data_IF_729873854770
#
_entry.id   IF_729873854770
#
_cell.length_a   1.000
_cell.length_b   1.000
_cell.length_c   1.000
_cell.angle_alpha   90.00
_cell.angle_beta   90.00
_cell.angle_gamma   90.00
#
_symmetry.space_group_name_H-M   'P 1'
#
loop_
_entity.id
_entity.type
_entity.pdbx_description
1 polymer ?
#
# COMPACT_ATOMS: atom_id res chain seq x y z
N UNK A 1 6.30 -6.45 -23.00
CA UNK A 1 5.36 -5.09 -21.72
C UNK A 1 6.00 -6.38 -20.98
N UNK A 2 6.31 -5.49 -19.64
CA UNK A 2 6.35 -6.27 -17.64
C UNK A 2 4.92 -6.75 -17.54
N UNK A 3 4.67 -7.83 -17.27
CA UNK A 3 3.08 -8.15 -16.96
C UNK A 3 2.72 -6.82 -15.14
N UNK A 4 1.53 -6.67 -15.69
CA UNK A 4 1.05 -5.78 -14.69
C UNK A 4 0.91 -6.50 -13.71
N UNK A 5 0.63 -6.09 -12.48
CA UNK A 5 0.75 -7.00 -11.01
C UNK A 5 -1.30 -7.19 -11.05
N UNK A 6 -1.34 -5.58 -10.85
CA UNK A 6 -3.41 -5.49 -10.63
C UNK A 6 -3.30 -4.28 -11.52
N UNK A 7 -4.62 -4.25 -11.63
CA UNK A 7 -5.19 -3.03 -12.28
C UNK A 7 -6.53 -2.90 -11.24
N UNK A 8 -6.71 -1.83 -10.35
CA UNK A 8 -7.62 -1.42 -9.73
C UNK A 8 -7.11 -0.98 -8.31
N UNK A 9 -7.48 -1.18 -7.58
CA UNK A 9 -7.59 -0.99 -6.12
C UNK A 9 -6.69 -2.07 -5.53
N UNK A 10 -5.83 -1.99 -5.00
CA UNK A 10 -5.24 -2.75 -3.66
C UNK A 10 -5.28 -2.16 -2.30
N UNK A 11 -6.03 -2.92 -1.26
CA UNK A 11 -5.83 -2.70 0.14
C UNK A 11 -4.46 -2.88 1.02
N UNK A 12 -3.69 -1.88 1.35
CA UNK A 12 -2.65 -1.77 1.87
C UNK A 12 -3.30 -1.80 3.57
N UNK A 13 -3.58 -3.67 3.44
CA UNK A 13 -4.52 -4.02 5.10
C UNK A 13 -3.21 -3.37 5.86
N UNK A 14 -4.59 -3.39 7.35
CA UNK A 14 -3.57 -2.88 8.44
C UNK A 14 -3.78 -4.50 9.06
N UNK A 15 -2.94 -4.59 10.15
CA UNK A 15 -2.46 -5.87 10.72
C UNK A 15 -3.15 -5.50 12.08
N UNK A 16 -4.03 -6.42 12.24
CA UNK A 16 -4.77 -6.64 13.28
C UNK A 16 -3.65 -7.18 14.67
N UNK A 17 -3.80 -5.93 15.76
CA UNK A 17 -2.26 -6.06 17.00
C UNK A 17 -3.77 -6.47 18.39
N UNK A 18 -3.17 -6.88 18.96
CA UNK A 18 -3.69 -6.83 20.63
C UNK A 18 -2.47 -7.32 21.56
N UNK A 19 -2.23 -7.17 22.75
CA UNK A 19 -1.32 -7.44 23.78
C UNK A 19 -0.78 -8.47 23.79
N UNK A 20 -1.41 -9.56 23.17
CA UNK A 20 -0.75 -10.80 23.13
C UNK A 20 0.20 -10.77 21.47
N UNK A 21 -0.17 -10.02 20.68
CA UNK A 21 0.57 -9.93 19.39
C UNK A 21 -0.28 -9.98 18.07
N UNK A 22 -0.03 -10.60 17.49
CA UNK A 22 -1.16 -10.58 15.83
C UNK A 22 -2.38 -11.18 16.28
N UNK A 23 -3.80 -10.76 15.52
CA UNK A 23 -5.06 -11.33 15.96
C UNK A 23 -5.13 -11.87 14.71
N UNK A 24 -4.78 -13.26 14.27
CA UNK A 24 -5.05 -13.99 13.38
C UNK A 24 -6.28 -14.38 12.78
N UNK A 25 -7.15 -14.44 13.90
CA UNK A 25 -8.51 -14.06 14.13
C UNK A 25 -9.52 -13.11 13.63
N UNK A 26 -8.96 -12.20 13.75
CA UNK A 26 -9.47 -10.79 13.23
C UNK A 26 -8.85 -10.58 11.80
N UNK A 27 -7.79 -11.18 11.95
CA UNK A 27 -6.97 -10.53 10.16
C UNK A 27 -7.88 -11.46 9.00
N UNK A 28 -8.04 -12.72 9.25
CA UNK A 28 -8.71 -13.85 8.67
C UNK A 28 -10.14 -12.80 7.99
N UNK A 29 -10.74 -12.90 9.26
CA UNK A 29 -11.98 -11.76 8.67
C UNK A 29 -12.12 -10.35 8.02
N UNK A 30 -10.70 -9.65 7.76
CA UNK A 30 -10.44 -8.89 7.69
C UNK A 30 -10.31 -9.25 5.95
N UNK A 31 -9.14 -10.33 5.98
CA UNK A 31 -8.75 -10.38 4.64
C UNK A 31 -10.35 -11.19 3.74
N UNK A 32 -11.08 -11.91 4.44
CA UNK A 32 -12.26 -12.25 3.74
C UNK A 32 -13.15 -11.10 3.16
N UNK A 33 -13.56 -10.30 3.83
CA UNK A 33 -14.31 -9.18 3.84
C UNK A 33 -13.68 -8.32 2.54
N UNK A 34 -12.78 -8.11 2.98
CA UNK A 34 -11.67 -7.34 1.67
C UNK A 34 -12.08 -7.91 0.29
N UNK A 35 -12.00 -9.60 -0.14
CA UNK A 35 -11.92 -9.83 -0.91
C UNK A 35 -13.61 -10.33 -1.42
N UNK A 36 -14.41 -10.43 0.28
CA UNK A 36 -15.64 -10.06 -0.70
C UNK A 36 -16.40 -9.14 -1.36
N UNK A 37 -15.54 -8.02 -0.70
CA UNK A 37 -16.13 -6.26 -1.61
C UNK A 37 -15.28 -6.19 -2.49
N UNK A 38 -14.66 -7.13 -3.44
CA UNK A 38 -13.94 -7.06 -4.66
C UNK A 38 -12.78 -6.50 -4.64
N UNK A 39 -12.25 -6.27 -3.79
CA UNK A 39 -10.68 -5.79 -3.60
C UNK A 39 -9.58 -6.35 -5.31
N UNK A 40 -9.16 -5.76 -5.83
CA UNK A 40 -8.01 -6.28 -6.67
C UNK A 40 -6.73 -7.05 -6.49
N UNK A 41 -6.54 -6.33 -5.09
CA UNK A 41 -5.01 -6.91 -4.52
C UNK A 41 -5.24 -6.59 -3.31
N UNK A 42 -3.90 -7.64 -2.71
CA UNK A 42 -3.85 -7.17 -0.85
C UNK A 42 -2.30 -6.88 -0.37
N UNK A 43 -1.93 -5.72 -0.15
CA UNK A 43 -0.52 -5.29 0.59
C UNK A 43 -0.69 -5.79 1.96
N UNK A 44 0.30 -6.89 2.41
CA UNK A 44 0.32 -7.06 3.54
C UNK A 44 1.91 -6.60 4.02
N UNK A 45 1.74 -6.55 5.73
CA UNK A 45 2.92 -5.57 6.28
C UNK A 45 3.53 -4.60 5.76
N UNK A 46 3.13 -3.45 4.92
CA UNK A 46 3.44 -2.40 4.74
C UNK A 46 3.51 -1.35 5.71
N UNK A 47 3.56 0.08 5.08
CA UNK A 47 3.39 0.73 6.48
C UNK A 47 2.06 0.50 7.48
N UNK A 48 0.98 0.74 6.51
CA UNK A 48 -0.33 0.46 6.73
C UNK A 48 -0.43 -1.09 7.74
N UNK A 49 0.22 -1.90 7.92
CA UNK A 49 0.34 -3.23 7.80
C UNK A 49 1.56 -3.06 9.47
N UNK A 50 1.98 -2.08 9.87
CA UNK A 50 3.07 -1.71 11.02
C UNK A 50 4.46 -2.45 10.78
N UNK A 51 4.39 -2.80 9.30
CA UNK A 51 5.98 -3.81 9.39
C UNK A 51 6.63 -3.48 9.61
N UNK A 52 7.25 -1.92 10.19
CA UNK A 52 8.30 -1.75 11.04
C UNK A 52 8.39 -2.25 12.49
N UNK A 53 7.24 -2.86 12.84
CA UNK A 53 7.07 -2.82 14.75
C UNK A 53 6.79 -3.92 14.76
N UNK A 54 6.89 -5.01 13.68
CA UNK A 54 6.64 -6.83 13.74
C UNK A 54 7.96 -7.15 14.11
N UNK A 55 8.06 -7.95 14.82
CA UNK A 55 9.15 -8.86 14.56
C UNK A 55 9.52 -9.23 13.48
N UNK A 56 10.68 -10.13 12.89
CA UNK A 56 11.38 -11.04 11.71
C UNK A 56 10.34 -12.01 11.88
N UNK A 57 10.24 -12.71 12.86
CA UNK A 57 9.02 -14.08 13.08
C UNK A 57 7.81 -13.45 12.93
N UNK A 58 6.92 -12.50 13.80
CA UNK A 58 5.98 -12.14 13.22
C UNK A 58 5.48 -11.65 12.05
N UNK A 59 6.32 -11.14 11.11
CA UNK A 59 6.93 -10.41 10.00
C UNK A 59 6.66 -11.91 8.91
N UNK A 60 7.27 -12.77 9.01
CA UNK A 60 6.94 -13.68 8.03
C UNK A 60 5.98 -14.85 8.14
N UNK A 61 5.00 -14.78 9.70
CA UNK A 61 4.39 -15.17 9.94
C UNK A 61 3.21 -14.62 9.29
N UNK A 62 2.94 -13.12 9.25
CA UNK A 62 2.32 -12.27 8.90
C UNK A 62 2.01 -12.80 7.59
N UNK A 63 2.85 -12.37 6.58
CA UNK A 63 2.81 -12.86 5.42
C UNK A 63 2.95 -14.39 4.95
N UNK A 64 3.09 -15.23 5.69
CA UNK A 64 2.62 -16.64 5.02
C UNK A 64 0.87 -17.00 5.31
N UNK A 65 0.68 -16.05 6.66
CA UNK A 65 -1.04 -16.29 6.96
C UNK A 65 -1.75 -15.91 6.00
N UNK A 66 -1.38 -14.58 5.28
CA UNK A 66 -2.05 -14.00 4.27
C UNK A 66 -1.88 -14.44 2.76
N UNK A 67 -0.62 -15.24 2.45
CA UNK A 67 -0.86 -16.05 1.30
C UNK A 67 -1.64 -17.01 1.30
N UNK A 68 -1.65 -18.19 2.38
CA UNK A 68 -2.42 -19.48 2.73
C UNK A 68 -4.02 -18.72 3.01
N UNK A 69 -4.24 -17.75 3.17
CA UNK A 69 -5.61 -16.94 3.81
C UNK A 69 -6.32 -16.71 2.33
N UNK A 70 -5.78 -16.09 1.57
CA UNK A 70 -5.66 -15.19 0.51
C UNK A 70 -6.16 -16.88 -0.74
N UNK A 71 -4.92 -17.67 -0.76
CA UNK A 71 -5.27 -18.93 -1.63
C UNK A 71 -5.71 -18.36 -2.94
N UNK A 72 -4.54 -17.25 -3.64
CA UNK A 72 -4.98 -16.93 -4.94
C UNK A 72 -5.92 -16.32 -5.25
N UNK A 73 -6.95 -16.06 -4.73
CA UNK A 73 -8.27 -15.19 -5.29
C UNK A 73 -7.59 -14.19 -5.46
N UNK A 74 -6.95 -13.42 -5.11
CA UNK A 74 -6.44 -11.83 -5.39
C UNK A 74 -5.02 -11.93 -5.37
N UNK A 75 -4.41 -11.28 -5.92
CA UNK A 75 -2.51 -11.24 -5.82
C UNK A 75 -2.46 -10.53 -4.44
N UNK A 76 -1.63 -11.34 -3.85
CA UNK A 76 -0.97 -11.17 -2.72
C UNK A 76 0.67 -10.03 -2.71
N UNK A 77 0.46 -9.00 -2.65
CA UNK A 77 1.67 -8.05 -2.17
C UNK A 77 2.39 -8.08 -0.94
N UNK A 78 3.81 -8.62 -0.87
CA UNK A 78 4.66 -8.72 0.30
C UNK A 78 4.93 -7.19 0.93
N UNK A 79 4.94 -6.55 2.10
CA UNK A 79 5.91 -5.77 1.88
C UNK A 79 7.41 -6.34 2.46
N UNK A 80 8.21 -6.03 1.80
CA UNK A 80 9.84 -6.45 2.29
C UNK A 80 10.88 -5.25 2.29
N UNK A 81 10.70 -4.35 2.35
CA UNK A 81 11.23 -3.47 2.00
C UNK A 81 11.89 -2.86 3.24
N UNK A 82 13.19 -2.68 3.29
CA UNK A 82 14.01 -2.01 4.58
C UNK A 82 15.03 -1.04 4.54
N UNK A 83 15.87 -0.35 5.33
CA UNK A 83 16.62 0.14 5.55
C UNK A 83 17.66 -0.59 5.61
N UNK A 84 17.87 -1.76 5.95
CA UNK A 84 19.15 -2.50 5.68
C UNK A 84 18.54 -3.33 4.58
N UNK A 85 19.70 -3.28 3.22
CA UNK A 85 19.75 -3.86 1.91
C UNK A 85 19.31 -5.33 2.33
N UNK A 86 20.44 -5.95 3.11
CA UNK A 86 20.45 -7.65 3.74
C UNK A 86 19.28 -7.77 3.91
N UNK A 87 18.61 -7.45 4.88
CA UNK A 87 17.39 -7.97 5.73
C UNK A 87 16.34 -7.92 4.20
N UNK A 88 16.20 -6.72 3.58
CA UNK A 88 15.40 -6.57 2.50
C UNK A 88 15.56 -7.43 1.46
N UNK A 89 16.74 -8.00 1.03
CA UNK A 89 17.38 -9.19 0.24
C UNK A 89 16.44 -10.55 0.75
N UNK A 90 16.91 -10.90 2.53
CA UNK A 90 16.38 -12.27 2.81
C UNK A 90 14.78 -12.36 3.12
N UNK A 91 14.08 -11.47 3.31
CA UNK A 91 12.44 -11.34 3.08
C UNK A 91 12.18 -11.14 2.53
N UNK A 92 12.78 -10.43 0.97
CA UNK A 92 12.27 -10.96 -0.40
C UNK A 92 12.11 -12.30 -0.68
N UNK A 93 13.39 -12.75 -0.32
CA UNK A 93 13.24 -14.65 -0.72
C UNK A 93 12.35 -15.13 0.13
N UNK A 94 12.28 -14.86 1.36
CA UNK A 94 11.33 -15.67 2.33
C UNK A 94 9.74 -15.22 1.47
N UNK A 95 9.35 -14.06 1.19
CA UNK A 95 7.99 -14.01 0.58
C UNK A 95 7.99 -14.69 -0.54
N UNK A 96 9.05 -15.00 -1.59
CA UNK A 96 8.91 -15.90 -3.18
C UNK A 96 8.52 -16.95 -2.56
N UNK A 97 9.40 -17.73 -1.55
CA UNK A 97 9.32 -19.01 -1.10
C UNK A 97 7.93 -19.40 -0.62
N UNK A 98 7.30 -19.03 0.15
CA UNK A 98 5.98 -18.62 0.62
C UNK A 98 4.62 -18.22 -0.51
N UNK A 99 4.86 -17.95 -1.69
CA UNK A 99 4.11 -17.56 -3.25
C UNK A 99 3.31 -16.34 -3.06
N UNK A 100 4.33 -15.72 -2.68
CA UNK A 100 3.67 -14.01 -2.77
C UNK A 100 4.53 -13.42 -3.79
N UNK A 101 2.78 -12.70 -4.64
CA UNK A 101 2.87 -12.52 -6.14
C UNK A 101 3.51 -11.31 -6.72
N UNK A 102 3.85 -10.87 -5.42
CA UNK A 102 4.65 -9.15 -6.33
C UNK A 102 5.70 -8.90 -4.30
N UNK A 103 6.55 -7.98 -4.47
CA UNK A 103 7.04 -7.41 -3.33
C UNK A 103 6.97 -6.10 -3.27
N UNK A 104 6.62 -5.15 -2.47
CA UNK A 104 6.30 -3.68 -1.74
C UNK A 104 7.91 -3.15 -1.50
N UNK A 105 8.44 -2.22 -1.75
CA UNK A 105 9.89 -2.27 -1.52
C UNK A 105 10.09 -0.96 -1.22
N UNK A 106 10.01 -0.29 -0.03
CA UNK A 106 10.43 1.18 0.51
C UNK A 106 11.14 1.37 0.31
N UNK A 107 11.84 2.98 -0.15
CA UNK A 107 13.47 3.44 -0.28
C UNK A 107 13.60 3.52 1.25
N UNK A 108 14.98 3.23 1.37
CA UNK A 108 15.73 3.37 2.64
C UNK A 108 15.22 4.58 3.59
N UNK A 109 15.00 4.63 4.72
CA UNK A 109 14.18 5.46 6.17
C UNK A 109 15.27 5.76 6.81
N UNK A 110 15.74 7.17 7.46
CA UNK A 110 16.48 7.46 8.25
C UNK A 110 17.84 7.41 7.93
N UNK A 111 18.71 6.40 7.21
CA UNK A 111 20.04 6.22 7.19
C UNK A 111 20.15 6.19 5.30
N UNK A 112 19.03 6.79 4.20
CA UNK A 112 19.04 7.66 3.26
C UNK A 112 19.79 6.45 2.29
N UNK A 113 19.67 7.65 1.32
CA UNK A 113 20.41 7.07 -0.32
C UNK A 113 20.81 8.10 -1.30
N UNK A 114 21.86 8.37 -1.92
CA UNK A 114 21.80 8.44 -2.91
C UNK A 114 21.18 7.45 -4.43
N UNK A 115 20.91 8.67 -5.03
CA UNK A 115 20.58 8.03 -6.30
C UNK A 115 20.97 6.94 -6.73
N UNK A 116 22.38 7.08 -6.83
CA UNK A 116 23.20 5.65 -7.35
C UNK A 116 22.84 4.45 -6.25
N UNK A 117 22.85 4.72 -5.03
CA UNK A 117 23.04 3.94 -3.65
C UNK A 117 20.89 3.39 -3.71
N UNK A 118 20.29 4.06 -4.14
CA UNK A 118 18.71 3.84 -4.58
C UNK A 118 19.02 2.49 -5.71
N UNK A 119 19.65 2.89 -7.02
CA UNK A 119 19.67 2.00 -8.24
C UNK A 119 20.20 0.61 -7.62
N UNK A 120 21.56 0.78 -6.97
CA UNK A 120 21.87 -0.21 -6.30
C UNK A 120 21.45 -1.18 -5.39
N UNK A 121 20.63 -0.90 -4.70
CA UNK A 121 19.63 -1.35 -3.22
C UNK A 121 18.71 -1.80 -4.12
N UNK A 122 17.63 -1.61 -4.96
CA UNK A 122 16.76 -1.50 -5.61
C UNK A 122 17.13 -3.01 -6.48
N UNK A 123 18.10 -2.98 -7.31
CA UNK A 123 18.58 -3.66 -8.45
C UNK A 123 19.13 -5.26 -7.56
N UNK A 124 19.58 -4.43 -6.29
CA UNK A 124 19.98 -6.22 -5.68
C UNK A 124 19.14 -6.97 -4.69
N UNK A 125 17.70 -6.26 -4.65
CA UNK A 125 16.83 -6.52 -4.43
C UNK A 125 16.00 -7.65 -5.19
N UNK A 126 15.77 -6.73 -6.81
CA UNK A 126 15.34 -7.30 -7.23
C UNK A 126 15.95 -8.37 -8.59
N UNK A 127 17.63 -8.58 -8.45
CA UNK A 127 18.07 -9.75 -8.66
C UNK A 127 17.54 -10.55 -8.05
N UNK A 128 17.68 -10.76 -6.13
CA UNK A 128 16.96 -11.92 -5.50
C UNK A 128 15.88 -11.74 -5.73
N UNK A 129 14.84 -11.69 -6.09
CA UNK A 129 13.28 -11.75 -5.99
C UNK A 129 13.28 -12.55 -7.85
N UNK A 130 12.24 -13.74 -7.74
CA UNK A 130 11.59 -14.66 -8.10
C UNK A 130 10.21 -14.30 -8.94
N UNK A 131 9.75 -12.90 -8.25
CA UNK A 131 8.82 -12.09 -8.78
C UNK A 131 8.67 -10.86 -9.02
N UNK A 132 7.54 -10.35 -9.06
CA UNK A 132 7.58 -8.66 -9.39
C UNK A 132 7.80 -8.28 -8.56
N UNK A 133 8.64 -6.93 -8.17
CA UNK A 133 9.15 -5.78 -7.74
C UNK A 133 8.37 -4.68 -7.51
N UNK A 134 7.59 -3.57 -6.60
CA UNK A 134 7.51 -2.30 -6.70
C UNK A 134 7.92 -2.03 -6.00
N UNK A 135 8.47 -0.98 -6.66
CA UNK A 135 9.35 0.34 -5.68
C UNK A 135 8.41 1.31 -4.86
N UNK A 136 8.42 1.55 -3.34
CA UNK A 136 7.37 2.34 -3.32
C UNK A 136 8.32 3.54 -2.44
N UNK A 137 8.02 5.16 -3.34
CA UNK A 137 8.42 6.44 -3.11
C UNK A 137 7.53 7.23 -1.90
N UNK A 138 8.15 7.26 -1.10
CA UNK A 138 6.94 8.23 0.27
C UNK A 138 8.18 9.11 0.80
N UNK A 139 8.61 10.15 0.05
CA UNK A 139 9.91 10.83 0.67
C UNK A 139 9.34 11.43 1.98
N UNK A 140 8.09 12.00 2.31
CA UNK A 140 7.61 12.64 3.15
C UNK A 140 7.82 11.52 4.85
N UNK A 141 8.18 10.49 4.51
CA UNK A 141 8.45 9.17 5.73
C UNK A 141 9.43 8.90 6.03
N UNK A 142 10.17 8.17 4.79
CA UNK A 142 11.35 8.41 4.62
C UNK A 142 12.59 9.43 4.84
N UNK A 143 12.40 10.54 4.14
CA UNK A 143 13.29 11.93 3.77
C UNK A 143 14.35 11.50 2.65
N UNK A 144 13.56 10.16 2.08
CA UNK A 144 14.34 10.02 0.86
C UNK A 144 13.45 9.85 -0.60
N UNK A 145 13.77 10.59 -1.89
CA UNK A 145 13.08 10.64 -3.11
C UNK A 145 13.58 9.79 -3.91
N UNK A 146 12.77 8.97 -4.60
CA UNK A 146 13.31 8.33 -5.81
C UNK A 146 13.14 9.05 -7.18
N UNK A 147 13.96 9.96 -7.98
CA UNK A 147 13.86 10.88 -8.62
C UNK A 147 13.39 10.24 -10.10
N UNK A 148 12.74 11.02 -10.68
CA UNK A 148 12.35 10.14 -12.48
C UNK A 148 13.64 9.49 -13.16
N UNK A 149 14.28 10.27 -13.00
CA UNK A 149 15.81 9.69 -13.91
C UNK A 149 15.73 8.45 -13.23
N UNK A 150 15.98 8.55 -11.91
CA UNK A 150 16.34 6.79 -10.98
C UNK A 150 15.22 5.51 -11.65
N UNK A 151 14.07 5.94 -11.49
CA UNK A 151 13.05 5.28 -12.19
C UNK A 151 13.22 4.83 -13.61
N UNK A 152 13.53 5.49 -14.51
CA UNK A 152 13.94 5.59 -15.52
C UNK A 152 14.79 4.00 -16.02
N UNK A 153 15.98 4.25 -15.02
CA UNK A 153 17.19 3.20 -15.08
C UNK A 153 16.59 1.75 -14.26
N UNK A 154 15.72 2.02 -13.42
CA UNK A 154 15.53 0.75 -12.80
C UNK A 154 14.18 0.36 -13.30
N UNK A 155 13.66 0.98 -14.10
CA UNK A 155 12.56 0.22 -14.95
C UNK A 155 13.17 -0.71 -16.37
N UNK A 156 14.34 -0.51 -16.59
CA UNK A 156 14.81 -1.91 -17.34
C UNK A 156 15.34 -2.73 -16.53
N UNK A 157 15.02 -2.86 -15.29
CA UNK A 157 15.12 -4.51 -14.82
C UNK A 157 14.04 -5.13 -14.91
N UNK A 158 14.32 -6.49 -15.32
CA UNK A 158 13.16 -7.16 -15.71
C UNK A 158 12.13 -7.14 -14.80
N UNK A 159 12.53 -7.59 -13.12
CA UNK A 159 11.76 -7.91 -12.46
C UNK A 159 10.90 -6.34 -11.50
N UNK A 160 11.48 -5.48 -11.97
CA UNK A 160 10.81 -3.86 -11.54
C UNK A 160 10.50 -3.75 -12.27
N UNK A 161 8.99 -3.65 -11.70
CA UNK A 161 7.66 -3.71 -12.52
C UNK A 161 6.81 -2.18 -12.62
N UNK A 162 6.81 -2.07 -11.69
CA UNK A 162 5.88 -0.64 -10.75
C UNK A 162 6.73 0.52 -9.74
N UNK A 163 6.05 1.15 -9.95
CA UNK A 163 6.25 2.11 -8.68
C UNK A 163 5.06 2.47 -7.82
N UNK A 164 4.93 2.56 -6.92
CA UNK A 164 3.90 3.11 -5.81
C UNK A 164 4.13 4.24 -5.31
N UNK A 165 3.44 5.55 -5.96
CA UNK A 165 4.13 6.63 -6.32
C UNK A 165 3.14 7.57 -5.04
N UNK A 166 4.17 7.60 -4.02
CA UNK A 166 3.46 8.61 -2.44
C UNK A 166 4.42 10.07 -2.43
N UNK A 167 4.89 10.92 -3.30
CA UNK A 167 5.61 12.02 -3.44
C UNK A 167 4.64 13.04 -2.82
N UNK A 168 3.49 12.71 -3.82
CA UNK A 168 1.98 13.96 -3.59
C UNK A 168 2.59 15.20 -4.46
N UNK A 169 3.97 14.93 -5.28
CA UNK A 169 4.62 15.97 -6.13
C UNK A 169 3.60 15.16 -7.38
N UNK A 170 2.49 15.71 -7.98
CA UNK A 170 1.99 15.53 -9.34
C UNK A 170 3.10 16.13 -10.69
N UNK A 171 3.84 16.92 -10.59
CA UNK A 171 4.66 17.35 -11.41
C UNK A 171 5.82 16.15 -11.95
N UNK A 172 6.77 16.15 -10.88
CA UNK A 172 7.39 14.81 -10.36
C UNK A 172 6.74 13.33 -11.05
N UNK A 173 5.53 13.28 -10.69
CA UNK A 173 4.44 11.91 -10.91
C UNK A 173 4.65 11.94 -12.80
N UNK A 174 4.34 13.15 -13.35
CA UNK A 174 4.02 13.16 -14.80
C UNK A 174 5.25 13.10 -15.30
N UNK A 175 6.38 13.52 -15.07
CA UNK A 175 7.78 13.43 -15.67
C UNK A 175 8.07 11.66 -15.76
N UNK A 176 8.05 11.16 -14.56
CA UNK A 176 7.71 9.50 -14.06
C UNK A 176 7.10 8.81 -15.74
N UNK A 177 5.96 9.27 -15.29
CA UNK A 177 5.52 8.72 -16.41
C UNK A 177 5.49 8.67 -17.49
N UNK A 178 6.06 9.81 -18.24
CA UNK A 178 6.72 10.05 -19.00
C UNK A 178 8.05 9.23 -19.71
N UNK A 179 8.96 8.60 -18.37
CA UNK A 179 10.43 8.32 -18.81
C UNK A 179 10.29 6.91 -18.73
N UNK A 180 9.14 6.29 -17.85
CA UNK A 180 9.38 4.97 -17.89
C UNK A 180 7.95 4.54 -18.39
N UNK A 181 7.40 5.05 -19.44
CA UNK A 181 6.39 4.45 -20.46
C UNK A 181 6.03 3.80 -21.28
N UNK A 182 5.56 2.61 -20.86
CA UNK A 182 5.62 1.31 -21.57
C UNK A 182 6.53 0.03 -20.51
N UNK A 183 7.54 0.38 -19.32
CA UNK A 183 8.37 -0.16 -18.72
C UNK A 183 8.20 -0.62 -17.45
N UNK A 184 7.52 0.38 -16.82
CA UNK A 184 6.76 0.10 -15.60
C UNK A 184 5.86 1.12 -15.20
N UNK A 185 4.59 0.19 -14.24
CA UNK A 185 3.70 0.57 -13.66
C UNK A 185 3.48 1.76 -12.95
N UNK A 186 2.39 2.32 -12.72
CA UNK A 186 2.28 3.63 -11.66
C UNK A 186 1.90 3.32 -10.91
N UNK A 187 1.53 2.82 -9.68
CA UNK A 187 0.03 3.09 -8.65
C UNK A 187 0.04 4.50 -7.85
N UNK A 188 -0.64 4.79 -7.57
CA UNK A 188 -0.91 5.75 -6.57
C UNK A 188 -0.91 5.21 -5.14
N UNK A 189 0.10 5.83 -4.43
CA UNK A 189 0.13 5.70 -2.64
C UNK A 189 -0.72 6.40 -1.68
N UNK A 190 -1.46 7.76 -2.57
CA UNK A 190 -2.07 8.69 -1.74
C UNK A 190 -3.87 8.67 -2.56
N UNK A 191 -4.26 8.67 -1.49
CA UNK A 191 -5.86 8.46 -1.95
C UNK A 191 -6.55 9.64 -2.41
N UNK A 192 -6.23 10.22 -2.06
CA UNK A 192 -6.41 11.48 -2.38
C UNK A 192 -6.22 11.86 -3.94
N UNK A 193 -4.79 11.33 -4.61
CA UNK A 193 -4.54 11.66 -5.85
C UNK A 193 -4.69 10.14 -6.48
N UNK A 194 -5.71 9.75 -6.63
CA UNK A 194 -6.32 8.19 -7.52
C UNK A 194 -6.25 8.47 -8.92
N UNK A 195 -7.52 9.43 -9.44
CA UNK A 195 -7.92 10.02 -10.50
C UNK A 195 -6.69 10.68 -10.93
N UNK A 196 -5.97 11.60 -10.37
CA UNK A 196 -5.09 12.26 -10.81
C UNK A 196 -3.64 11.37 -11.86
N UNK A 197 -3.86 10.62 -10.88
CA UNK A 197 -2.37 9.42 -11.12
C UNK A 197 -2.80 8.50 -12.46
N UNK A 198 -4.48 8.30 -12.07
CA UNK A 198 -5.09 7.21 -13.45
C UNK A 198 -4.89 7.83 -14.81
N UNK A 199 -5.41 9.18 -14.62
CA UNK A 199 -4.88 10.53 -16.00
C UNK A 199 -3.35 10.43 -16.41
N UNK A 200 -2.67 10.13 -15.91
CA UNK A 200 -1.33 10.14 -16.35
C UNK A 200 -0.73 8.81 -16.65
N UNK A 201 -1.93 7.37 -16.95
CA UNK A 201 -1.65 5.94 -17.04
C UNK A 201 -1.77 5.43 -15.67
N UNK A 202 -1.70 5.78 -14.98
CA UNK A 202 -1.93 4.66 -13.61
C UNK A 202 -2.50 3.65 -13.72
N UNK A 203 -1.91 2.74 -12.84
CA UNK A 203 -2.63 1.15 -13.07
C UNK A 203 -3.73 0.72 -11.78
N UNK A 204 -4.05 2.18 -11.07
CA UNK A 204 -4.82 1.91 -9.80
C UNK A 204 -4.18 2.66 -8.87
N UNK A 205 -4.96 2.20 -7.44
CA UNK A 205 -4.29 2.72 -6.09
C UNK A 205 -3.31 1.17 -5.27
N UNK A 206 -2.32 1.96 -4.27
CA UNK A 206 -2.17 0.63 -3.10
C UNK A 206 -2.69 1.72 -1.97
N UNK A 207 -4.08 1.76 -1.50
CA UNK A 207 -4.95 2.39 -0.74
C UNK A 207 -4.76 1.99 0.39
N UNK A 208 -5.28 3.26 1.30
CA UNK A 208 -5.57 3.27 2.59
C UNK A 208 -7.16 3.22 3.22
N UNK A 209 -7.87 4.34 2.26
CA UNK A 209 -9.23 4.14 1.87
C UNK A 209 -10.20 2.98 1.81
N UNK A 210 -9.32 1.97 1.37
CA UNK A 210 -9.84 0.69 0.45
C UNK A 210 -9.92 -0.22 1.90
N UNK A 211 -8.97 -0.10 3.07
CA UNK A 211 -9.61 -1.00 4.34
C UNK A 211 -10.76 -0.86 4.99
N UNK A 212 -11.51 0.63 4.84
CA UNK A 212 -12.74 1.10 5.19
C UNK A 212 -13.84 1.41 3.88
N UNK A 213 -13.29 1.43 2.63
CA UNK A 213 -14.47 1.35 1.57
C UNK A 213 -13.16 0.59 0.23
N UNK A 214 -13.30 -0.82 0.28
CA UNK A 214 -12.57 -1.29 -1.04
C UNK A 214 -13.57 -1.62 -1.65
N UNK A 215 -14.91 -1.64 -1.61
CA UNK A 215 -15.71 -1.71 -3.06
C UNK A 215 -15.99 -0.16 -3.94
N UNK A 216 -15.99 0.67 -3.48
CA UNK A 216 -15.40 2.06 -3.28
C UNK A 216 -14.70 2.64 -4.11
N UNK A 217 -13.46 2.12 -3.46
CA UNK A 217 -12.04 2.37 -4.22
C UNK A 217 -12.15 1.82 -5.39
N UNK A 218 -12.30 0.31 -5.41
CA UNK A 218 -12.08 -0.36 -6.73
C UNK A 218 -13.25 -0.15 -7.54
N UNK A 219 -14.42 0.73 -7.48
CA UNK A 219 -14.75 0.91 -8.23
C UNK A 219 -14.84 2.20 -9.07
N UNK A 220 -14.21 3.47 -8.01
CA UNK A 220 -13.48 4.33 -8.80
C UNK A 220 -12.55 4.48 -9.70
N UNK A 221 -11.64 3.12 -9.71
CA UNK A 221 -10.48 2.88 -10.34
C UNK A 221 -11.27 2.49 -11.74
N UNK A 222 -12.44 1.34 -11.64
CA UNK A 222 -13.13 0.55 -12.23
C UNK A 222 -13.61 1.74 -13.86
N UNK A 223 -14.02 2.62 -12.82
CA UNK A 223 -15.00 3.60 -13.70
C UNK A 223 -14.17 4.26 -14.49
N UNK A 224 -13.07 4.61 -13.93
CA UNK A 224 -12.08 5.05 -15.02
C UNK A 224 -12.03 4.63 -16.21
N UNK A 225 -11.42 3.20 -15.54
CA UNK A 225 -10.89 2.20 -17.12
C UNK A 225 -11.85 2.49 -17.87
N UNK A 226 -13.42 2.22 -17.38
CA UNK A 226 -14.43 2.56 -18.52
C UNK A 226 -14.67 3.51 -19.51
N UNK A 227 -14.05 4.55 -19.01
CA UNK A 227 -14.42 5.80 -19.83
C UNK A 227 -15.29 6.98 -19.02
N UNK A 228 -15.90 5.71 -17.59
CA UNK A 228 -16.96 6.99 -16.53
C UNK A 228 -15.85 8.01 -16.25
N UNK A 229 -15.14 8.63 -16.45
CA UNK A 229 -13.94 9.49 -16.05
C UNK A 229 -14.47 10.62 -15.12
N UNK A 230 -16.27 11.44 -15.57
CA UNK A 230 -16.88 12.10 -14.39
C UNK A 230 -17.07 11.27 -13.05
N UNK A 231 -17.56 10.18 -13.13
CA UNK A 231 -18.26 9.67 -12.42
C UNK A 231 -16.69 8.82 -11.06
N UNK A 232 -15.86 8.80 -11.92
CA UNK A 232 -15.08 8.58 -11.15
C UNK A 232 -14.24 9.49 -10.46
N UNK A 233 -14.03 10.86 -10.98
CA UNK A 233 -13.94 12.35 -10.37
C UNK A 233 -14.52 12.70 -9.28
N UNK A 234 -16.14 12.23 -9.42
CA UNK A 234 -17.28 12.88 -8.76
C UNK A 234 -16.52 12.26 -7.49
N UNK A 235 -16.39 10.19 -7.46
CA UNK A 235 -16.36 9.71 -6.54
C UNK A 235 -14.80 9.98 -5.37
N UNK A 236 -14.00 10.39 -6.44
CA UNK A 236 -12.99 11.46 -5.93
C UNK A 236 -12.76 12.21 -4.69
N UNK A 237 -14.01 12.82 -5.29
CA UNK A 237 -14.05 14.59 -4.12
C UNK A 237 -15.08 14.29 -3.58
N UNK A 238 -16.04 12.96 -3.13
CA UNK A 238 -17.21 12.96 -2.73
C UNK A 238 -16.47 12.50 -1.51
N UNK A 239 -15.24 11.46 -1.93
CA UNK A 239 -14.61 10.85 -0.48
C UNK A 239 -13.63 11.71 0.04
N UNK A 240 -13.59 12.85 -0.15
CA UNK A 240 -12.06 13.45 -0.11
C UNK A 240 -12.40 13.72 1.47
N UNK A 241 -13.07 14.32 2.38
CA UNK A 241 -13.38 14.96 3.61
C UNK A 241 -13.06 13.33 4.44
N UNK A 242 -13.68 12.31 3.96
CA UNK A 242 -13.33 10.55 4.80
C UNK A 242 -11.54 10.47 4.68
N UNK A 243 -11.27 10.61 3.08
CA UNK A 243 -9.72 10.62 3.05
C UNK A 243 -9.06 11.07 3.73
N UNK A 244 -9.46 12.87 4.11
CA UNK A 244 -8.44 13.45 4.99
C UNK A 244 -8.54 13.00 6.33
N UNK A 245 -9.95 12.26 7.16
CA UNK A 245 -9.97 11.90 8.39
C UNK A 245 -9.20 10.42 8.28
N UNK A 246 -8.93 10.02 7.49
CA UNK A 246 -8.10 8.66 7.74
C UNK A 246 -6.44 9.25 8.01
N UNK A 247 -6.25 10.55 7.49
CA UNK A 247 -4.78 10.77 7.33
C UNK A 247 -4.43 11.98 8.45
N UNK A 248 -5.57 12.33 9.24
CA UNK A 248 -5.88 13.77 10.39
C UNK A 248 -4.36 13.66 11.18
N UNK A 249 -4.19 12.17 12.02
CA UNK A 249 -2.65 11.45 12.19
C UNK A 249 -1.88 10.80 11.23
N UNK A 250 -0.75 10.08 12.14
CA UNK A 250 -0.12 9.36 11.57
C UNK A 250 -0.33 7.93 10.78
N UNK A 251 -0.91 7.59 9.74
CA UNK A 251 -1.25 6.22 9.39
C UNK A 251 -0.49 5.46 9.85
N UNK A 252 -0.62 4.20 10.49
CA UNK A 252 -2.16 3.60 10.19
C UNK A 252 -2.91 4.52 11.63
N UNK A 253 -2.32 5.27 12.72
CA UNK A 253 -3.44 5.42 13.72
C UNK A 253 -5.06 5.71 13.31
N UNK A 254 -5.33 6.55 12.25
CA UNK A 254 -6.68 6.88 12.11
C UNK A 254 -7.76 5.51 11.32
N UNK A 255 -6.88 4.52 10.74
CA UNK A 255 -7.38 3.89 10.05
C UNK A 255 -7.82 2.30 10.71
N UNK A 256 -6.63 2.70 11.42
CA UNK A 256 -6.82 1.28 12.91
C UNK A 256 -8.25 1.55 13.74
N UNK A 257 -8.36 2.40 13.94
CA UNK A 257 -9.50 3.20 14.82
C UNK A 257 -11.07 3.10 13.93
N UNK A 258 -10.91 3.10 13.25
CA UNK A 258 -11.51 2.95 12.22
C UNK A 258 -12.19 1.47 11.73
N UNK A 259 -11.08 0.68 11.67
CA UNK A 259 -11.26 -0.78 11.47
C UNK A 259 -11.43 -1.63 12.59
N UNK A 260 -11.11 -0.70 14.10
CA UNK A 260 -11.84 -1.34 15.35
C UNK A 260 -13.17 -1.16 15.56
N UNK A 261 -13.91 0.45 15.24
CA UNK A 261 -15.11 0.63 15.33
C UNK A 261 -16.07 -0.26 14.43
N UNK A 262 -14.98 -0.82 13.20
CA UNK A 262 -15.98 -2.01 12.32
C UNK A 262 -16.09 -3.21 12.55
N UNK A 263 -15.02 -3.69 13.89
CA UNK A 263 -15.26 -4.77 15.02
C UNK A 263 -14.45 -5.90 13.60
N UNK A 264 -13.18 -4.95 13.01
CA UNK A 264 -12.62 -5.81 12.53
C UNK A 264 -11.14 -5.92 13.63
N UNK A 265 -10.63 -5.94 14.93
CA UNK A 265 -9.95 -5.95 15.64
C UNK A 265 -10.12 -5.13 16.56
N UNK A 266 -8.83 -5.14 17.59
CA UNK A 266 -8.91 -4.13 18.77
C UNK A 266 -8.08 -3.19 18.05
N UNK A 267 -8.55 -1.60 18.47
CA UNK A 267 -8.07 -0.49 18.68
C UNK A 267 -6.21 0.04 19.38
N UNK A 268 -5.47 -1.70 19.17
CA UNK A 268 -4.63 -1.45 19.35
C UNK A 268 -3.04 -1.23 18.67
N UNK A 269 -2.71 -0.22 19.14
CA UNK A 269 -0.95 -0.03 18.16
C UNK A 269 0.52 -0.65 18.94
N UNK A 270 1.35 -0.44 18.38
CA UNK A 270 2.98 -0.71 18.86
C UNK A 270 2.98 0.63 19.16
N UNK A 271 4.47 0.89 20.12
CA UNK A 271 4.89 2.03 19.90
C UNK A 271 6.14 1.85 18.90
N UNK A 272 6.05 3.13 18.29
CA UNK A 272 5.81 4.80 18.55
C UNK A 272 4.93 5.54 18.48
N UNK A 273 3.63 4.21 17.99
CA UNK A 273 2.37 4.60 17.62
C UNK A 273 1.52 4.34 18.67
N UNK A 274 0.48 5.15 18.76
CA UNK A 274 -0.72 5.39 20.11
C UNK A 274 -1.84 5.20 19.48
N UNK A 275 -3.29 5.09 20.51
CA UNK A 275 -3.99 5.11 19.77
C UNK A 275 -4.73 6.40 19.52
N UNK A 276 -5.54 7.09 18.56
CA UNK A 276 -5.81 8.17 18.05
C UNK A 276 -6.31 9.07 19.23
N UNK A 277 -6.09 10.06 18.99
CA UNK A 277 -6.35 11.64 19.97
C UNK A 277 -8.21 11.26 20.04
N UNK A 278 -8.76 11.52 21.44
CA UNK A 278 -9.91 11.32 21.20
C UNK A 278 -11.03 12.21 20.24
N UNK A 279 -10.53 13.83 20.15
CA UNK A 279 -10.99 13.80 19.26
C UNK A 279 -11.05 14.02 17.84
N UNK A 280 -10.33 13.15 17.41
CA UNK A 280 -9.75 13.63 15.91
C UNK A 280 -10.69 11.80 15.59
N UNK A 281 -10.55 10.87 16.54
CA UNK A 281 -11.33 9.78 17.15
C UNK A 281 -13.40 9.84 16.66
N UNK A 282 -13.50 10.64 17.71
CA UNK A 282 -15.36 11.12 17.44
C UNK A 282 -15.31 11.90 15.94
N UNK A 283 -14.42 12.88 15.63
CA UNK A 283 -14.80 13.29 13.72
C UNK A 283 -14.97 12.29 13.07
N UNK A 284 -13.72 11.16 12.78
CA UNK A 284 -13.37 10.09 11.92
C UNK A 284 -14.82 9.28 12.38
N UNK A 285 -15.44 9.14 13.16
CA UNK A 285 -16.12 7.53 13.48
C UNK A 285 -17.46 8.82 13.11
N UNK A 286 -17.59 10.03 12.88
CA UNK A 286 -18.91 11.37 12.45
C UNK A 286 -19.06 11.33 11.08
N UNK A 287 -18.34 11.21 11.02
CA UNK A 287 -17.61 11.07 8.51
C UNK A 287 -17.97 9.70 8.62
N UNK A 288 -17.35 8.76 9.14
CA UNK A 288 -17.93 7.40 8.45
C UNK A 288 -19.18 6.83 8.38
N UNK A 289 -19.60 7.80 9.65
CA UNK A 289 -21.63 7.29 9.84
C UNK A 289 -22.06 8.24 8.63
N UNK A 290 -21.21 9.22 7.69
CA UNK A 290 -22.35 10.10 6.43
C UNK A 290 -22.03 9.21 5.86
N UNK A 291 -21.16 8.15 5.81
CA UNK A 291 -21.06 7.49 4.50
C UNK A 291 -21.66 6.33 4.56
N UNK A 292 -22.37 6.07 5.67
CA UNK A 292 -23.45 4.83 5.85
C UNK A 292 -22.53 3.79 6.45
N UNK A 293 -20.99 3.69 6.83
CA UNK A 293 -20.32 3.14 7.70
C UNK A 293 -21.10 2.98 8.97
N UNK A 294 -21.26 1.01 9.59
CA UNK A 294 -21.87 0.88 10.42
C UNK A 294 -20.42 0.96 11.75
N UNK A 295 -20.42 2.19 12.14
CA UNK A 295 -19.29 2.55 13.61
C UNK A 295 -20.00 2.83 14.52
#
# INVERSE_FOLDING_TARGET
MKNTVFTGAATAVVTPLNKNGVDYEAFERLIEWQISEGIDAIVVAGTTGEGSTLTDEEHRQVLKFAVDKIAGRVPVIAGTGSNDTSYAIDLTKYACSIGADAMLVVTPYYNKATQNGLIKTFTAIADASTKPVILYNVPSRTGCNILPKTCAVLAEHPNIVAIKEASGNISQIAETAALVKGKMDIYSGNDDQIVPILSLGGKGVISVLSNVFPRETSEMCKAFFRGETEKSRDMQLDMLDLINALFCEVNPIPVKAAMAAMGYGENFLRLPLTPMEPEHEANLLAIMRKYGLNV
#
